data_IF_917033735027
#
_entry.id   IF_917033735027
#
_cell.length_a   1.000
_cell.length_b   1.000
_cell.length_c   1.000
_cell.angle_alpha   90.00
_cell.angle_beta   90.00
_cell.angle_gamma   90.00
#
_symmetry.space_group_name_H-M   'P 1'
#
loop_
_entity.id
_entity.type
_entity.pdbx_description
1 polymer ?
#
# COMPACT_ATOMS: atom_id res chain seq x y z
N UNK A 1 -3.92 0.52 40.72
CA UNK A 1 -2.54 1.29 40.59
C UNK A 1 -1.92 0.28 39.23
N UNK A 2 -2.20 -1.21 39.33
CA UNK A 2 -1.57 -2.01 38.11
C UNK A 2 -2.96 -1.84 37.33
N UNK A 3 -4.19 -2.14 37.55
CA UNK A 3 -4.97 -1.57 36.74
C UNK A 3 -4.89 -0.43 35.75
N UNK A 4 -4.94 0.73 36.49
CA UNK A 4 -4.71 1.58 35.77
C UNK A 4 -3.56 1.65 34.70
N UNK A 5 -2.14 1.24 35.41
CA UNK A 5 -1.62 1.23 34.14
C UNK A 5 -1.59 0.48 32.79
N UNK A 6 -2.46 -0.89 33.36
CA UNK A 6 -2.97 -1.76 32.02
C UNK A 6 -3.91 -0.89 31.21
N UNK A 7 -4.45 -0.21 31.55
CA UNK A 7 -5.58 0.57 30.94
C UNK A 7 -5.00 1.68 29.98
N UNK A 8 -4.24 2.36 30.26
CA UNK A 8 -3.59 3.17 29.76
C UNK A 8 -2.25 2.71 28.41
N UNK A 9 -2.08 1.81 29.17
CA UNK A 9 -1.33 0.99 27.27
C UNK A 9 -2.22 0.40 26.65
N UNK A 10 -3.54 -0.41 27.14
CA UNK A 10 -4.67 -0.26 26.42
C UNK A 10 -5.02 0.67 25.38
N UNK A 11 -5.51 2.07 26.00
CA UNK A 11 -5.59 3.08 25.55
C UNK A 11 -4.97 3.30 24.07
N UNK A 12 -3.38 3.64 24.46
CA UNK A 12 -2.33 4.04 23.68
C UNK A 12 -2.51 3.08 22.64
N UNK A 13 -2.30 1.97 22.55
CA UNK A 13 -2.72 0.67 21.93
C UNK A 13 -3.80 0.80 20.82
N UNK A 14 -4.77 1.49 21.46
CA UNK A 14 -6.19 1.10 20.56
C UNK A 14 -6.07 2.39 19.55
N UNK A 15 -4.87 3.57 20.35
CA UNK A 15 -5.05 4.41 19.37
C UNK A 15 -3.97 4.20 17.94
N UNK A 16 -2.77 3.53 18.00
CA UNK A 16 -2.02 3.38 17.29
C UNK A 16 -2.82 2.52 16.16
N UNK A 17 -3.23 2.53 14.51
CA UNK A 17 -3.88 2.59 13.64
C UNK A 17 -3.53 0.77 13.18
N UNK A 18 -3.48 0.00 12.77
CA UNK A 18 -3.52 -1.27 11.93
C UNK A 18 -2.98 -0.99 10.60
N UNK A 19 -2.00 -1.63 10.03
CA UNK A 19 -1.95 -1.87 8.96
C UNK A 19 -3.43 -2.09 7.92
N UNK A 20 -3.55 -1.46 6.80
CA UNK A 20 -4.53 -1.99 5.96
C UNK A 20 -3.69 -3.11 5.16
N UNK A 21 -4.86 -4.26 5.12
CA UNK A 21 -4.88 -5.51 4.14
C UNK A 21 -5.42 -5.87 3.59
N UNK A 22 -5.99 -5.93 2.22
CA UNK A 22 -6.57 -6.20 1.36
C UNK A 22 -6.24 -7.30 0.62
N UNK A 23 -6.75 -8.44 0.06
CA UNK A 23 -6.53 -9.30 -0.31
C UNK A 23 -7.89 -10.30 -1.37
N UNK A 24 -7.49 -9.96 -2.84
CA UNK A 24 -8.34 -10.32 -3.70
C UNK A 24 -7.43 -11.40 -4.52
N UNK A 25 -8.61 -12.46 -5.59
CA UNK A 25 -8.14 -13.00 -6.38
C UNK A 25 -8.32 -12.44 -7.84
N UNK A 26 -7.58 -12.38 -8.42
CA UNK A 26 -7.23 -11.84 -9.83
C UNK A 26 -7.23 -13.45 -11.13
N UNK A 27 -8.06 -13.00 -11.60
CA UNK A 27 -8.19 -14.31 -12.70
C UNK A 27 -6.96 -14.04 -14.31
N UNK A 28 -6.01 -14.12 -13.91
CA UNK A 28 -4.73 -13.77 -14.62
C UNK A 28 -3.18 -14.43 -14.05
N UNK A 29 -2.75 -15.55 -14.73
CA UNK A 29 -1.36 -16.21 -13.99
C UNK A 29 -0.44 -15.13 -13.45
N UNK A 30 0.09 -15.10 -12.44
CA UNK A 30 0.98 -14.59 -11.56
C UNK A 30 1.86 -13.84 -12.17
N UNK A 31 2.70 -14.34 -13.27
CA UNK A 31 3.81 -13.14 -14.39
C UNK A 31 2.66 -12.14 -15.00
N UNK A 32 1.61 -12.35 -15.50
CA UNK A 32 0.70 -11.27 -16.33
C UNK A 32 0.55 -10.25 -14.84
N UNK A 33 0.21 -11.17 -13.46
CA UNK A 33 0.15 -9.64 -12.27
C UNK A 33 1.35 -9.22 -12.13
N UNK A 34 2.48 -9.66 -11.80
CA UNK A 34 3.77 -9.27 -11.91
C UNK A 34 4.18 -8.66 -12.50
N UNK A 35 3.87 -8.41 -13.75
CA UNK A 35 4.57 -6.70 -14.39
C UNK A 35 3.76 -5.66 -14.82
N UNK A 36 2.26 -6.33 -14.28
CA UNK A 36 1.34 -5.20 -14.21
C UNK A 36 1.30 -4.10 -13.02
N UNK A 37 2.57 -4.82 -11.74
CA UNK A 37 2.43 -4.50 -10.19
C UNK A 37 3.93 -3.98 -10.25
N UNK A 38 4.84 -4.35 -10.78
CA UNK A 38 6.19 -4.37 -11.32
C UNK A 38 7.09 -3.36 -12.03
N UNK A 39 5.75 -2.81 -12.94
CA UNK A 39 6.21 -1.89 -13.97
C UNK A 39 5.86 -0.49 -13.53
N UNK A 40 6.19 0.92 -14.45
CA UNK A 40 5.95 1.51 -14.21
C UNK A 40 4.69 2.38 -14.77
N UNK A 41 4.52 1.76 -16.27
CA UNK A 41 3.64 1.52 -17.37
C UNK A 41 2.38 0.52 -16.57
N UNK A 42 2.42 -0.28 -16.36
CA UNK A 42 1.61 -1.39 -15.05
C UNK A 42 0.99 -0.49 -14.05
N UNK A 43 1.91 -0.06 -13.62
CA UNK A 43 1.20 0.78 -12.06
C UNK A 43 0.82 2.02 -12.18
N UNK A 44 0.54 2.61 -13.46
CA UNK A 44 -0.26 3.73 -14.24
C UNK A 44 -1.16 3.49 -14.64
N UNK A 45 -1.47 1.83 -14.78
CA UNK A 45 -2.51 1.80 -15.19
C UNK A 45 -3.91 1.55 -14.50
N UNK A 46 -3.48 0.69 -13.08
CA UNK A 46 -4.20 0.68 -12.18
C UNK A 46 -4.45 2.22 -11.35
N UNK A 47 -3.08 2.49 -10.71
CA UNK A 47 -2.73 3.47 -9.36
C UNK A 47 -2.84 4.80 -10.24
N UNK A 48 -1.60 5.59 -9.98
CA UNK A 48 -1.13 6.78 -10.41
C UNK A 48 0.22 6.64 -11.40
N UNK A 49 0.29 7.98 -11.99
CA UNK A 49 1.32 8.11 -13.02
C UNK A 49 2.71 7.97 -12.13
N UNK A 50 3.89 7.41 -13.00
CA UNK A 50 4.85 7.15 -11.97
C UNK A 50 6.07 7.18 -12.71
N UNK A 51 7.57 7.08 -12.08
CA UNK A 51 8.82 6.72 -12.49
C UNK A 51 9.62 5.45 -11.60
N UNK A 52 8.63 4.09 -11.49
CA UNK A 52 8.93 3.37 -11.01
C UNK A 52 9.68 2.50 -11.83
N UNK A 53 11.19 1.68 -11.32
CA UNK A 53 12.18 0.84 -11.62
C UNK A 53 12.51 -0.29 -10.75
N UNK A 54 11.81 -1.27 -11.10
CA UNK A 54 12.57 -2.79 -10.02
C UNK A 54 13.53 -3.08 -9.70
N UNK A 55 14.46 -2.10 -8.78
CA UNK A 55 15.35 -2.27 -8.21
C UNK A 55 15.46 -1.56 -7.43
N UNK A 56 15.79 -2.30 -6.19
CA UNK A 56 16.13 -1.92 -4.70
C UNK A 56 16.99 -0.86 -4.96
N UNK A 57 16.58 -0.11 -4.09
CA UNK A 57 16.71 1.82 -3.51
C UNK A 57 16.89 2.36 -4.41
N UNK A 58 16.12 2.42 -5.46
CA UNK A 58 15.52 2.96 -6.49
C UNK A 58 14.71 4.07 -5.73
N UNK A 59 14.92 5.15 -6.53
CA UNK A 59 13.84 6.67 -5.92
C UNK A 59 12.94 7.02 -6.60
N UNK A 60 11.53 6.97 -6.42
CA UNK A 60 10.75 7.39 -7.44
C UNK A 60 9.53 8.11 -7.09
N UNK A 61 8.53 8.33 -7.84
CA UNK A 61 7.57 9.42 -7.20
C UNK A 61 6.20 9.12 -7.92
N UNK A 62 5.07 8.88 -7.24
CA UNK A 62 3.66 8.91 -7.49
C UNK A 62 3.02 10.23 -7.76
N UNK A 63 2.95 10.91 -9.15
CA UNK A 63 1.85 12.00 -9.27
C UNK A 63 0.21 12.38 -8.83
N UNK A 64 0.54 12.68 -7.59
CA UNK A 64 -0.92 12.60 -6.77
C UNK A 64 -1.73 13.94 -6.90
N UNK A 65 -2.86 14.15 -6.40
CA UNK A 65 -3.48 15.52 -6.35
C UNK A 65 -2.38 15.74 -5.44
N UNK A 66 -2.14 15.99 -4.63
CA UNK A 66 -1.29 16.61 -3.85
C UNK A 66 0.40 17.03 -3.88
N UNK A 67 0.50 16.40 -5.12
CA UNK A 67 2.05 16.78 -6.01
C UNK A 67 2.72 16.05 -5.57
N UNK A 68 3.88 15.61 -6.25
CA UNK A 68 4.99 14.34 -6.08
C UNK A 68 4.80 13.44 -4.64
N UNK A 69 4.84 12.53 -4.46
CA UNK A 69 4.96 11.88 -3.55
C UNK A 69 6.15 11.08 -3.87
N UNK A 70 6.99 11.11 -2.74
CA UNK A 70 8.41 10.32 -2.80
C UNK A 70 8.44 9.10 -2.16
N UNK A 71 8.89 8.50 -3.02
CA UNK A 71 8.99 6.43 -2.72
C UNK A 71 10.58 6.40 -3.17
N UNK A 72 10.75 5.13 -1.94
CA UNK A 72 11.82 4.51 -2.36
C UNK A 72 11.67 2.88 -2.57
N UNK A 73 12.05 1.97 -3.27
CA UNK A 73 12.14 0.61 -3.23
C UNK A 73 12.96 -0.08 -2.59
N UNK A 74 12.23 -0.96 -1.42
CA UNK A 74 12.65 -1.62 -0.46
C UNK A 74 12.81 -2.84 -0.75
N UNK A 75 12.17 -3.34 -1.71
CA UNK A 75 12.64 -5.27 -1.61
C UNK A 75 11.58 -5.87 -2.90
N UNK A 76 12.43 -6.22 -3.64
CA UNK A 76 11.73 -6.71 -5.30
C UNK A 76 12.12 -8.75 -5.14
N UNK A 77 11.08 -9.66 -5.33
CA UNK A 77 10.89 -10.82 -5.14
C UNK A 77 10.42 -11.20 -6.08
N UNK A 78 11.04 -10.93 -7.28
CA UNK A 78 9.70 -11.60 -8.56
C UNK A 78 9.80 -13.06 -8.38
N UNK A 79 8.33 -13.71 -8.60
CA UNK A 79 7.11 -12.51 -9.12
C UNK A 79 6.22 -12.83 -7.93
N UNK A 80 6.83 -12.96 -6.62
CA UNK A 80 5.96 -12.74 -5.22
C UNK A 80 6.06 -11.91 -4.77
N UNK A 81 6.92 -11.05 -4.52
CA UNK A 81 7.04 -9.75 -3.25
C UNK A 81 7.56 -8.59 -3.77
N UNK A 82 7.01 -7.33 -3.16
CA UNK A 82 8.08 -6.29 -3.86
C UNK A 82 6.99 -4.98 -2.77
N UNK A 83 7.98 -4.37 -1.88
CA UNK A 83 8.03 -3.21 -0.98
C UNK A 83 8.65 -1.84 -1.26
N UNK A 84 7.84 -0.65 -1.34
CA UNK A 84 8.48 0.54 -1.55
C UNK A 84 8.23 1.66 -0.38
N UNK A 85 8.85 2.11 -0.01
CA UNK A 85 8.34 3.76 1.01
C UNK A 85 7.59 4.15 0.45
N UNK A 86 6.87 5.14 0.99
CA UNK A 86 5.71 5.97 0.60
C UNK A 86 5.38 7.18 1.26
N UNK A 87 5.71 8.25 0.41
CA UNK A 87 5.75 10.10 1.47
C UNK A 87 6.60 9.84 2.58
N UNK A 88 6.79 10.84 2.88
CA UNK A 88 7.98 10.95 4.15
C UNK A 88 7.50 10.77 5.41
N UNK A 89 6.51 10.58 5.49
CA UNK A 89 5.18 10.14 6.77
C UNK A 89 5.58 8.67 7.21
N UNK A 90 6.72 7.82 6.85
CA UNK A 90 6.67 6.67 7.74
C UNK A 90 6.09 5.44 6.78
N UNK A 91 4.88 5.38 5.64
CA UNK A 91 4.47 4.52 5.02
C UNK A 91 4.95 3.60 3.82
N UNK A 92 4.76 2.82 4.28
CA UNK A 92 5.44 1.70 2.83
C UNK A 92 3.54 0.91 2.88
N UNK A 93 4.27 0.24 1.77
CA UNK A 93 3.46 -0.40 0.53
C UNK A 93 3.78 -1.54 0.32
N UNK A 94 2.98 -2.79 0.53
CA UNK A 94 4.05 -3.72 0.10
C UNK A 94 2.87 -5.03 -0.98
N UNK A 95 2.83 -4.94 -2.04
CA UNK A 95 2.11 -6.40 -2.81
C UNK A 95 2.70 -7.92 -2.61
N UNK A 96 2.10 -8.90 -2.09
CA UNK A 96 2.23 -10.10 -2.12
C UNK A 96 1.23 -10.86 -3.17
N UNK A 97 2.30 -11.46 -4.32
CA UNK A 97 1.38 -12.52 -4.94
C UNK A 97 1.78 -14.03 -4.36
N UNK A 98 0.20 -14.50 -4.57
CA UNK A 98 0.82 -16.36 -4.19
C UNK A 98 -0.02 -17.22 -5.73
N UNK A 99 0.85 -17.36 -6.13
CA UNK A 99 0.58 -18.67 -7.48
C UNK A 99 -0.92 -19.51 -7.32
N UNK A 100 -2.17 -19.34 -7.67
CA UNK A 100 -3.38 -20.18 -7.33
C UNK A 100 -3.81 -20.87 -8.99
N UNK A 101 -2.47 -21.85 -9.50
CA UNK A 101 -2.94 -22.29 -11.05
C UNK A 101 -2.58 -20.99 -11.96
N UNK A 102 -3.79 -20.77 -12.54
CA UNK A 102 -4.05 -19.98 -13.79
C UNK A 102 -4.09 -18.06 -12.89
N UNK A 103 -4.67 -18.39 -11.46
CA UNK A 103 -5.11 -17.25 -10.95
C UNK A 103 -4.09 -17.13 -10.23
N UNK A 104 -4.21 -15.58 -9.46
CA UNK A 104 -3.03 -15.17 -9.07
C UNK A 104 -3.97 -14.71 -7.16
N UNK A 105 -3.52 -14.96 -6.21
CA UNK A 105 -4.26 -14.35 -5.27
C UNK A 105 -3.51 -12.99 -4.69
N UNK A 106 -3.75 -11.91 -4.79
CA UNK A 106 -2.72 -10.55 -4.79
C UNK A 106 -3.52 -10.15 -3.72
N UNK A 107 -2.31 -9.83 -2.51
CA UNK A 107 -2.40 -9.07 -1.13
C UNK A 107 -1.90 -7.70 -1.30
N UNK A 108 -2.82 -6.25 -0.63
CA UNK A 108 -1.83 -5.53 -0.14
C UNK A 108 -1.64 -5.17 0.91
N UNK A 109 -0.50 -4.80 1.67
CA UNK A 109 -0.64 -3.92 2.58
C UNK A 109 0.26 -2.88 2.94
N UNK A 110 -0.58 -1.48 3.70
CA UNK A 110 -0.34 -0.41 3.46
C UNK A 110 -0.10 -0.10 5.20
N UNK A 111 1.30 -0.11 5.70
CA UNK A 111 1.26 0.34 7.03
C UNK A 111 2.11 1.21 7.07
N UNK A 112 2.67 1.20 8.35
CA UNK A 112 3.51 2.68 8.93
C UNK A 112 2.75 3.68 9.47
N UNK A 113 1.43 3.62 10.00
CA UNK A 113 0.32 4.24 10.68
C UNK A 113 0.76 5.02 11.67
N UNK A 114 0.38 6.15 11.69
CA UNK A 114 1.06 6.98 13.30
C UNK A 114 -0.56 6.57 14.22
N UNK A 115 -0.65 7.11 15.01
CA UNK A 115 -1.46 7.09 15.64
C UNK A 115 -2.83 8.24 15.34
N UNK A 116 -4.08 8.26 15.80
CA UNK A 116 -5.14 8.53 15.19
C UNK A 116 -5.15 9.47 15.34
N UNK A 117 -4.60 10.33 15.94
CA UNK A 117 -4.74 11.66 16.21
C UNK A 117 -4.01 12.84 15.75
N UNK A 118 -2.63 12.36 15.11
CA UNK A 118 -1.41 12.90 14.85
C UNK A 118 -1.89 13.00 13.19
N UNK A 119 -1.19 14.23 12.99
CA UNK A 119 -1.50 14.71 11.69
C UNK A 119 -0.72 14.54 10.50
N UNK A 120 -1.13 14.28 9.58
CA UNK A 120 -0.60 14.01 8.43
C UNK A 120 0.07 15.36 7.45
N UNK A 121 0.92 15.84 7.63
CA UNK A 121 1.82 16.75 7.37
C UNK A 121 0.96 17.14 6.06
N UNK A 122 1.07 16.47 5.09
CA UNK A 122 0.70 16.68 3.56
C UNK A 122 -0.53 17.30 3.18
N UNK A 123 -1.71 16.28 4.48
CA UNK A 123 -3.26 16.54 3.64
C UNK A 123 -4.00 17.34 4.88
N UNK A 124 -2.63 17.42 5.90
CA UNK A 124 -2.85 18.09 7.31
C UNK A 124 -4.55 17.76 8.20
N UNK A 125 -4.49 16.15 8.20
CA UNK A 125 -5.52 15.91 8.83
C UNK A 125 -5.51 14.90 9.69
N UNK A 126 -6.25 14.39 10.66
CA UNK A 126 -6.04 13.26 11.46
C UNK A 126 -5.22 12.18 10.66
N UNK A 127 -4.44 11.08 11.65
CA UNK A 127 -4.43 9.88 10.39
C UNK A 127 -5.58 8.78 10.72
N UNK A 128 -6.30 9.02 11.36
CA UNK A 128 -7.62 7.75 11.65
C UNK A 128 -8.73 8.62 10.58
N UNK A 129 -8.94 9.38 9.79
CA UNK A 129 -9.43 10.12 8.83
C UNK A 129 -8.57 9.81 7.47
N UNK A 130 -7.58 10.22 7.39
CA UNK A 130 -6.50 9.50 6.20
C UNK A 130 -6.85 7.76 6.05
N UNK A 131 -6.39 7.61 7.20
CA UNK A 131 -6.93 5.98 6.93
C UNK A 131 -8.12 5.11 6.57
N UNK A 132 -8.93 5.80 7.08
CA UNK A 132 -10.15 5.57 6.81
C UNK A 132 -10.57 5.46 5.22
N UNK A 133 -10.54 6.73 4.52
CA UNK A 133 -10.14 7.51 3.37
C UNK A 133 -9.41 6.25 2.67
N UNK A 134 -8.08 5.84 2.72
CA UNK A 134 -6.99 4.98 2.23
C UNK A 134 -7.74 3.70 2.10
N UNK A 135 -7.84 3.25 3.17
CA UNK A 135 -8.80 1.94 3.32
C UNK A 135 -10.25 1.97 2.10
N UNK A 136 -10.92 2.53 2.07
CA UNK A 136 -11.87 2.58 0.52
C UNK A 136 -10.95 2.65 -0.54
N UNK A 137 -10.10 3.71 -0.50
CA UNK A 137 -9.25 3.98 -1.58
C UNK A 137 -8.93 2.72 -2.30
N UNK A 138 -8.36 1.36 -1.30
CA UNK A 138 -7.77 0.80 -1.91
C UNK A 138 -8.53 -0.19 -2.37
N UNK A 139 -9.71 -0.68 -1.96
CA UNK A 139 -10.46 -1.10 -2.60
C UNK A 139 -11.18 -0.95 -4.28
N UNK A 140 -11.12 0.97 -4.36
CA UNK A 140 -11.43 1.41 -5.87
C UNK A 140 -10.21 0.91 -6.64
N UNK A 141 -9.06 1.25 -5.79
CA UNK A 141 -7.56 0.62 -6.50
C UNK A 141 -7.58 -0.62 -6.93
N UNK A 142 -7.42 -1.56 -6.64
CA UNK A 142 -7.66 -2.62 -6.68
C UNK A 142 -8.34 -3.07 -7.29
N UNK A 143 -9.70 -2.76 -7.13
CA UNK A 143 -10.66 -2.90 -8.48
C UNK A 143 -10.07 -2.67 -10.28
N UNK A 144 -9.77 -1.40 -9.84
CA UNK A 144 -8.97 -1.06 -10.81
C UNK A 144 -8.57 -2.23 -11.42
N UNK A 145 -6.81 -2.62 -10.79
CA UNK A 145 -5.97 -3.61 -11.23
C UNK A 145 -6.37 -4.46 -11.46
N UNK A 146 -7.64 -5.70 -10.70
CA UNK A 146 -8.62 -6.91 -11.62
C UNK A 146 -8.39 -6.26 -13.19
N UNK A 147 -10.00 -5.14 -13.22
CA UNK A 147 -10.08 -4.47 -14.63
C UNK A 147 -9.11 -4.94 -15.31
N UNK A 148 -8.11 -4.17 -15.02
CA UNK A 148 -7.23 -4.06 -16.12
C UNK A 148 -6.10 -5.55 -16.56
N UNK A 149 -6.48 -6.22 -15.63
CA UNK A 149 -5.71 -7.58 -15.66
C UNK A 149 -6.90 -8.83 -16.52
N UNK A 150 -8.01 -8.68 -15.77
CA UNK A 150 -9.39 -9.59 -16.51
C UNK A 150 -9.94 -9.37 -17.51
N UNK A 151 -9.83 -8.25 -18.60
CA UNK A 151 -10.47 -7.94 -19.38
C UNK A 151 -10.09 -8.34 -20.81
#
# INVERSE_FOLDING_TARGET
MVLYSKRKVGELMEKTLQDIKQTVVIEAQIQKVWEQVSTAEGIAAWFMPNDFLAQVGHEFHFQSPFGPSPCKVIEIQPPNRLSFSWDVEGWFVTFILKELGEKTEFTLIHGGWKQSDELIGKANEKASVIHDRMSGGWINIIGNLRKSLES
#
